data_IF_639590028584
#
_entry.id   IF_639590028584
#
_cell.length_a   1.000
_cell.length_b   1.000
_cell.length_c   1.000
_cell.angle_alpha   90.00
_cell.angle_beta   90.00
_cell.angle_gamma   90.00
#
_symmetry.space_group_name_H-M   'P 1'
#
loop_
_entity.id
_entity.type
_entity.pdbx_description
1 polymer ?
#
# COMPACT_ATOMS: atom_id res chain seq x y z
N UNK A 1 -29.27 7.08 48.16
CA UNK A 1 -28.16 6.00 47.64
C UNK A 1 -28.91 5.54 46.23
N UNK A 2 -30.19 4.38 46.07
CA UNK A 2 -30.72 4.37 45.36
C UNK A 2 -30.57 4.90 43.56
N UNK A 3 -31.23 6.44 44.08
CA UNK A 3 -31.25 6.94 42.09
C UNK A 3 -30.38 6.79 41.44
N UNK A 4 -28.59 7.14 42.38
CA UNK A 4 -27.42 7.12 41.83
C UNK A 4 -27.27 5.58 40.52
N UNK A 5 -27.24 4.91 41.54
CA UNK A 5 -27.55 3.02 40.50
C UNK A 5 -28.52 3.27 39.45
N UNK A 6 -29.72 3.74 39.62
CA UNK A 6 -30.57 3.52 38.74
C UNK A 6 -30.39 4.55 37.28
N UNK A 7 -30.07 5.68 37.44
CA UNK A 7 -29.67 6.56 36.60
C UNK A 7 -27.92 6.21 35.89
N UNK A 8 -27.04 5.21 36.58
CA UNK A 8 -25.95 4.42 35.66
C UNK A 8 -26.31 3.55 35.16
N UNK A 9 -27.68 2.89 35.21
CA UNK A 9 -27.77 1.53 34.09
C UNK A 9 -28.89 2.52 33.42
N UNK A 10 -29.33 3.42 33.35
CA UNK A 10 -30.61 4.16 32.41
C UNK A 10 -29.38 4.41 31.13
N UNK A 11 -28.23 5.16 32.00
CA UNK A 11 -26.91 5.49 30.65
C UNK A 11 -26.67 4.25 30.27
N UNK A 12 -26.47 3.19 30.72
CA UNK A 12 -25.56 1.90 30.10
C UNK A 12 -26.58 1.61 29.23
N UNK A 13 -27.58 1.91 29.63
CA UNK A 13 -29.21 0.94 28.29
C UNK A 13 -28.88 1.99 27.18
N UNK A 14 -28.87 2.98 27.51
CA UNK A 14 -28.51 4.59 26.45
C UNK A 14 -27.67 4.27 25.65
N UNK A 15 -26.27 3.83 25.92
CA UNK A 15 -25.14 3.73 25.74
C UNK A 15 -25.07 2.07 24.49
N UNK A 16 -25.68 1.14 25.65
CA UNK A 16 -25.74 -0.15 24.63
C UNK A 16 -26.74 0.09 23.42
N UNK A 17 -27.84 0.74 23.48
CA UNK A 17 -28.47 1.06 22.27
C UNK A 17 -28.13 2.00 21.48
N UNK A 18 -27.93 2.95 21.57
CA UNK A 18 -26.75 3.71 20.94
C UNK A 18 -25.27 2.64 19.93
N UNK A 19 -25.19 1.88 20.70
CA UNK A 19 -23.76 1.21 20.16
C UNK A 19 -24.69 0.00 18.97
N UNK A 20 -25.64 -0.63 19.64
CA UNK A 20 -26.27 -1.95 19.06
C UNK A 20 -27.31 -1.01 17.59
N UNK A 21 -27.20 -0.13 17.28
CA UNK A 21 -27.88 0.74 16.85
C UNK A 21 -26.62 0.90 15.07
N UNK A 22 -25.25 1.39 15.86
CA UNK A 22 -24.74 1.72 14.73
C UNK A 22 -23.68 0.30 14.58
N UNK A 23 -24.03 -0.65 14.92
CA UNK A 23 -23.58 -2.18 14.51
C UNK A 23 -24.03 -2.76 13.38
N UNK A 24 -25.04 -2.44 12.96
CA UNK A 24 -25.20 -2.92 11.29
C UNK A 24 -24.53 -1.65 10.44
N UNK A 25 -24.63 -0.25 10.69
CA UNK A 25 -23.28 0.62 9.88
C UNK A 25 -21.76 -0.10 9.82
N UNK A 26 -21.25 0.07 10.53
CA UNK A 26 -20.07 -0.39 10.84
C UNK A 26 -19.66 -1.58 10.03
N UNK A 27 -21.09 -2.50 10.33
CA UNK A 27 -20.89 -3.63 9.50
C UNK A 27 -20.48 -3.73 8.01
N UNK A 28 -21.65 -3.09 7.84
CA UNK A 28 -22.27 -2.60 6.24
C UNK A 28 -20.72 -1.92 5.57
N UNK A 29 -20.60 -0.90 6.24
CA UNK A 29 -19.61 -0.35 5.58
C UNK A 29 -17.98 -1.00 5.94
N UNK A 30 -17.55 -1.71 6.45
CA UNK A 30 -16.49 -3.14 6.59
C UNK A 30 -16.69 -3.63 5.69
N UNK A 31 -17.51 -4.18 4.95
CA UNK A 31 -17.90 -5.32 3.89
C UNK A 31 -17.37 -4.37 2.47
N UNK A 32 -18.12 -2.73 2.89
CA UNK A 32 -17.82 -1.92 1.91
C UNK A 32 -16.32 -1.65 1.81
N UNK A 33 -15.76 -1.84 2.57
CA UNK A 33 -14.09 -1.17 2.39
C UNK A 33 -13.49 -2.56 1.82
N UNK A 34 -13.81 -3.15 2.71
CA UNK A 34 -12.92 -4.90 2.38
C UNK A 34 -13.07 -5.22 1.01
N UNK A 35 -14.39 -5.48 0.20
CA UNK A 35 -14.33 -5.61 -0.96
C UNK A 35 -13.80 -4.10 -2.05
N UNK A 36 -13.92 -3.02 -1.49
CA UNK A 36 -12.93 -2.50 -2.35
C UNK A 36 -11.16 -2.43 -2.19
N UNK A 37 -10.92 -3.06 -0.85
CA UNK A 37 -9.23 -3.26 -0.69
C UNK A 37 -9.23 -4.65 -1.41
N UNK A 38 -9.81 -5.59 -1.60
CA UNK A 38 -9.45 -7.06 -2.11
C UNK A 38 -9.31 -6.75 -3.40
N UNK A 39 -10.02 -5.76 -3.90
CA UNK A 39 -9.61 -5.74 -5.76
C UNK A 39 -7.62 -5.33 -5.73
N UNK A 40 -7.34 -4.36 -5.03
CA UNK A 40 -6.08 -3.85 -4.64
C UNK A 40 -5.26 -4.52 -4.33
N UNK A 41 -5.21 -5.58 -3.09
CA UNK A 41 -4.47 -6.67 -2.57
C UNK A 41 -4.32 -7.65 -3.75
N UNK A 42 -5.54 -8.10 -4.23
CA UNK A 42 -5.42 -8.96 -5.75
C UNK A 42 -4.15 -8.63 -6.62
N UNK A 43 -4.63 -7.49 -7.05
CA UNK A 43 -3.25 -6.51 -8.48
C UNK A 43 -2.37 -6.93 -7.71
N UNK A 44 -1.79 -6.57 -6.25
CA UNK A 44 -0.53 -6.17 -5.81
C UNK A 44 0.21 -8.07 -5.75
N UNK A 45 -0.96 -8.42 -5.60
CA UNK A 45 0.04 -10.22 -5.21
C UNK A 45 -0.32 -10.98 -6.47
N UNK A 46 -0.41 -10.08 -7.53
CA UNK A 46 -0.11 -10.53 -9.18
C UNK A 46 1.64 -10.56 -9.19
N UNK A 47 1.65 -9.83 -8.86
CA UNK A 47 3.26 -9.19 -9.58
C UNK A 47 3.85 -10.25 -8.86
N UNK A 48 4.85 -10.83 -9.49
CA UNK A 48 5.91 -11.49 -8.81
C UNK A 48 7.21 -10.88 -8.08
N UNK A 49 7.56 -11.35 -6.82
CA UNK A 49 8.42 -10.28 -6.35
C UNK A 49 9.90 -10.46 -6.95
N UNK A 50 10.20 -9.48 -7.57
CA UNK A 50 11.55 -9.62 -8.44
C UNK A 50 13.01 -8.80 -7.37
N UNK A 51 12.32 -8.10 -6.09
CA UNK A 51 13.21 -7.63 -5.21
C UNK A 51 13.74 -8.77 -4.58
N UNK A 52 13.65 -9.51 -4.71
CA UNK A 52 14.52 -11.02 -3.63
C UNK A 52 15.27 -12.04 -4.53
N UNK A 53 15.15 -11.74 -5.96
CA UNK A 53 16.16 -12.67 -6.65
C UNK A 53 17.53 -12.53 -6.49
N UNK A 54 18.20 -13.20 -6.38
CA UNK A 54 19.93 -13.12 -5.37
C UNK A 54 19.96 -13.71 -4.09
N UNK A 55 19.17 -13.31 -3.18
CA UNK A 55 19.03 -13.45 -2.07
C UNK A 55 19.37 -15.21 -1.19
N UNK A 56 19.86 -15.76 0.30
CA UNK A 56 19.39 -16.81 0.55
C UNK A 56 18.16 -17.13 0.92
N UNK A 57 17.55 -17.82 0.92
CA UNK A 57 16.16 -18.42 1.25
C UNK A 57 15.41 -17.67 2.51
N UNK A 58 16.76 -17.90 4.03
CA UNK A 58 16.65 -17.57 4.95
C UNK A 58 16.34 -15.94 5.30
N UNK A 59 16.88 -15.10 4.59
CA UNK A 59 16.71 -13.92 4.62
C UNK A 59 15.71 -12.98 3.72
N UNK A 60 15.33 -13.87 2.68
CA UNK A 60 13.89 -13.14 1.85
C UNK A 60 12.45 -12.90 3.19
N UNK A 61 12.74 -13.56 3.97
CA UNK A 61 11.30 -12.79 4.59
C UNK A 61 11.57 -11.73 5.25
N UNK A 62 12.67 -11.78 6.47
CA UNK A 62 13.12 -10.70 7.26
C UNK A 62 13.31 -9.19 6.05
N UNK A 63 13.76 -9.46 5.01
CA UNK A 63 13.62 -8.49 4.05
C UNK A 63 12.22 -7.84 3.40
N UNK A 64 11.53 -9.29 3.21
CA UNK A 64 10.06 -8.20 3.17
C UNK A 64 9.27 -7.80 4.32
N UNK A 65 9.78 -8.19 5.52
CA UNK A 65 9.02 -7.84 6.20
C UNK A 65 9.48 -6.01 6.71
N UNK A 66 10.62 -5.68 6.27
CA UNK A 66 11.42 -4.57 6.50
C UNK A 66 10.52 -3.35 5.58
N UNK A 67 10.23 -3.92 4.51
CA UNK A 67 10.04 -3.21 3.14
C UNK A 67 8.33 -3.03 3.98
N UNK A 68 7.69 -4.25 4.26
CA UNK A 68 6.19 -3.72 4.25
C UNK A 68 6.09 -3.10 5.58
N UNK A 69 6.83 -3.01 6.74
CA UNK A 69 7.28 -1.68 8.02
C UNK A 69 7.08 -0.74 7.54
N UNK A 70 8.01 -0.11 6.39
CA UNK A 70 8.87 0.85 5.34
C UNK A 70 7.41 1.49 5.02
N UNK A 71 6.88 0.30 3.91
CA UNK A 71 5.56 0.75 3.43
C UNK A 71 4.16 1.46 4.04
N UNK A 72 4.25 0.36 5.06
CA UNK A 72 2.94 0.96 6.14
C UNK A 72 3.29 2.13 6.98
N UNK A 73 4.01 2.57 7.12
CA UNK A 73 4.63 3.85 7.88
C UNK A 73 4.32 5.14 6.17
N UNK A 74 4.52 4.96 5.39
CA UNK A 74 4.72 5.73 4.94
C UNK A 74 3.30 6.15 3.91
N UNK A 75 2.27 4.53 3.87
CA UNK A 75 1.21 4.85 3.47
C UNK A 75 0.39 5.75 5.03
N UNK A 76 0.28 5.02 5.87
CA UNK A 76 -0.03 5.65 7.16
C UNK A 76 0.08 7.03 7.50
N UNK A 77 1.09 7.71 7.08
CA UNK A 77 1.36 8.71 7.61
C UNK A 77 1.33 9.44 6.56
N UNK A 78 1.57 9.75 5.32
CA UNK A 78 1.44 10.66 4.20
C UNK A 78 0.81 10.31 3.18
N UNK A 79 0.77 8.99 2.58
CA UNK A 79 -0.54 8.74 1.61
C UNK A 79 -1.68 8.87 2.04
N UNK A 80 -2.31 8.16 3.13
CA UNK A 80 -3.36 8.55 3.77
C UNK A 80 -4.27 9.57 4.21
N UNK A 81 -3.59 10.45 4.88
CA UNK A 81 -3.71 11.93 5.30
C UNK A 81 -3.76 12.84 3.71
N UNK A 82 -2.86 12.43 2.90
CA UNK A 82 -2.99 13.19 1.98
C UNK A 82 -4.48 13.04 0.65
N UNK A 83 -4.86 11.88 0.60
CA UNK A 83 -6.09 11.22 0.04
C UNK A 83 -7.13 11.48 0.52
N UNK A 84 -7.21 11.58 2.20
CA UNK A 84 -8.47 11.75 2.62
C UNK A 84 -8.24 13.60 2.29
N UNK A 85 -7.54 14.22 2.49
CA UNK A 85 -7.72 15.66 1.95
C UNK A 85 -7.87 15.90 1.00
N UNK A 86 -7.26 15.01 -0.33
CA UNK A 86 -7.88 15.29 -1.34
C UNK A 86 -9.59 15.02 -1.68
N UNK A 87 -9.35 13.87 -1.39
CA UNK A 87 -11.04 13.79 -1.15
C UNK A 87 -12.30 14.64 -0.50
N UNK A 88 -11.57 15.23 0.32
CA UNK A 88 -12.03 16.12 1.22
C UNK A 88 -12.31 17.67 0.40
N UNK A 89 -11.46 18.15 -0.22
CA UNK A 89 -11.26 19.07 -0.64
C UNK A 89 -11.24 19.48 -2.21
N UNK A 90 -11.12 18.46 -2.75
CA UNK A 90 -10.55 18.02 -4.53
C UNK A 90 -11.38 17.09 -4.90
N UNK A 91 -12.42 16.23 -4.73
CA UNK A 91 -12.80 14.95 -4.96
C UNK A 91 -12.75 15.04 -6.53
N UNK A 92 -12.87 15.96 -7.86
CA UNK A 92 -13.14 16.09 -8.63
C UNK A 92 -11.62 15.91 -9.84
N UNK A 93 -10.58 16.15 -8.71
CA UNK A 93 -9.28 16.39 -9.23
C UNK A 93 -8.98 14.73 -9.28
N UNK A 94 -9.75 13.72 -8.50
CA UNK A 94 -8.94 12.34 -8.52
C UNK A 94 -9.28 11.81 -9.66
N UNK A 95 -9.85 11.79 -10.59
CA UNK A 95 -10.37 11.13 -11.74
C UNK A 95 -8.88 11.60 -12.61
N UNK A 96 -9.10 12.41 -13.00
CA UNK A 96 -8.37 13.65 -13.86
C UNK A 96 -7.03 12.88 -13.43
N UNK A 97 -6.24 12.84 -12.75
CA UNK A 97 -4.93 12.10 -11.61
C UNK A 97 -4.54 10.95 -12.06
N UNK A 98 -5.64 10.30 -11.56
CA UNK A 98 -5.68 8.71 -12.38
C UNK A 98 -5.79 8.60 -13.78
N UNK A 99 -6.53 9.28 -14.29
CA UNK A 99 -6.46 9.20 -16.11
C UNK A 99 -5.07 9.62 -16.54
N UNK A 100 -4.16 10.41 -15.92
CA UNK A 100 -3.29 10.55 -16.21
C UNK A 100 -2.11 9.48 -15.81
N UNK A 101 -1.94 8.45 -14.53
CA UNK A 101 -1.56 7.84 -14.41
C UNK A 101 -1.37 6.78 -15.18
N UNK A 102 -2.88 6.59 -15.68
CA UNK A 102 -3.04 4.66 -16.20
C UNK A 102 -3.15 5.36 -17.36
N UNK A 103 -2.61 6.51 -18.01
CA UNK A 103 -2.05 6.69 -20.00
C UNK A 103 -0.68 6.81 -19.77
N UNK A 104 0.09 6.96 -18.48
CA UNK A 104 1.99 6.60 -18.21
C UNK A 104 1.71 5.19 -18.53
N UNK A 105 0.97 4.33 -17.55
CA UNK A 105 1.21 3.13 -17.57
C UNK A 105 0.97 2.18 -18.43
N UNK A 106 -0.27 2.45 -19.18
CA UNK A 106 -0.18 1.92 -20.82
C UNK A 106 0.80 2.46 -22.07
N UNK A 107 1.61 3.41 -21.49
CA UNK A 107 2.75 4.13 -22.16
C UNK A 107 3.99 2.81 -22.08
N UNK A 108 4.32 2.78 -20.66
CA UNK A 108 5.44 1.64 -20.00
C UNK A 108 4.98 0.24 -20.70
N UNK A 109 3.86 0.07 -20.24
CA UNK A 109 3.47 -1.00 -20.85
C UNK A 109 3.08 -1.73 -22.34
N UNK A 110 2.97 -0.51 -23.22
CA UNK A 110 3.38 -0.57 -24.25
C UNK A 110 4.54 -0.98 -24.90
N UNK A 111 5.45 -0.06 -24.15
CA UNK A 111 6.93 -0.70 -23.96
C UNK A 111 7.24 -1.84 -23.65
N UNK A 112 7.10 -2.11 -22.47
CA UNK A 112 7.77 -3.94 -22.37
C UNK A 112 6.70 -4.92 -22.94
N UNK A 113 5.63 -4.91 -23.66
CA UNK A 113 5.73 -5.71 -24.76
C UNK A 113 6.64 -5.43 -25.92
N UNK A 114 7.18 -4.21 -26.28
CA UNK A 114 7.68 -4.44 -27.42
C UNK A 114 8.79 -4.77 -27.14
N UNK A 115 9.66 -4.47 -26.22
CA UNK A 115 11.42 -5.08 -25.44
C UNK A 115 10.82 -7.02 -25.50
N UNK A 116 9.65 -7.69 -25.30
CA UNK A 116 9.48 -8.93 -25.18
C UNK A 116 9.32 -9.20 -26.53
N UNK A 117 9.16 -8.39 -27.70
CA UNK A 117 9.30 -8.91 -29.26
C UNK A 117 10.75 -8.70 -29.91
N UNK A 118 11.29 -7.54 -29.06
CA UNK A 118 12.48 -6.62 -29.59
C UNK A 118 13.08 -6.76 -28.48
N UNK A 119 13.86 -7.72 -28.29
CA UNK A 119 15.20 -7.40 -27.26
C UNK A 119 16.60 -6.69 -27.56
N UNK A 120 16.47 -5.79 -27.12
CA UNK A 120 17.99 -4.89 -26.94
C UNK A 120 18.87 -5.25 -25.87
N UNK A 121 19.98 -5.90 -25.92
CA UNK A 121 21.11 -5.57 -25.33
C UNK A 121 21.54 -4.37 -24.24
N UNK A 122 20.37 -3.94 -23.61
CA UNK A 122 20.92 -2.86 -22.70
C UNK A 122 21.70 -3.02 -21.34
N UNK A 123 21.27 -4.08 -20.66
CA UNK A 123 21.51 -4.85 -19.46
C UNK A 123 22.96 -4.86 -19.19
N UNK A 124 23.94 -4.16 -19.83
CA UNK A 124 25.37 -4.49 -19.40
C UNK A 124 26.08 -3.18 -18.45
N UNK A 125 25.27 -2.34 -18.50
CA UNK A 125 26.11 -1.33 -17.96
C UNK A 125 25.37 -0.91 -16.51
N UNK A 126 24.47 -1.83 -15.52
CA UNK A 126 24.19 -1.75 -14.44
C UNK A 126 24.91 -2.60 -13.26
N UNK A 127 25.63 -3.95 -13.67
CA UNK A 127 26.40 -4.75 -12.64
C UNK A 127 27.61 -4.16 -12.57
N UNK A 128 28.19 -3.29 -13.15
CA UNK A 128 29.45 -2.73 -12.92
C UNK A 128 29.41 -2.23 -11.18
N UNK A 129 28.75 -1.43 -11.04
CA UNK A 129 28.36 -1.15 -10.05
C UNK A 129 27.84 -1.10 -8.55
N UNK A 130 27.79 -2.37 -8.23
CA UNK A 130 26.95 -3.15 -7.40
C UNK A 130 28.39 -4.23 -6.91
N UNK A 131 29.54 -4.03 -7.48
CA UNK A 131 30.62 -5.26 -7.28
C UNK A 131 31.34 -4.48 -5.69
N UNK A 132 30.92 -3.48 -5.61
CA UNK A 132 32.13 -2.32 -4.92
C UNK A 132 31.22 -2.48 -3.10
N UNK A 133 30.18 -2.81 -3.37
CA UNK A 133 29.44 -3.11 -1.98
C UNK A 133 29.48 -4.02 -0.92
N UNK A 134 29.15 -3.91 0.45
CA UNK A 134 28.74 -5.20 1.52
C UNK A 134 27.63 -6.02 0.76
N UNK A 135 27.66 -7.32 1.02
CA UNK A 135 25.86 -7.63 1.67
C UNK A 135 25.00 -6.50 2.50
N UNK A 136 25.65 -6.23 3.58
CA UNK A 136 24.48 -5.75 4.08
C UNK A 136 24.41 -4.32 3.43
N UNK A 137 25.49 -3.19 3.30
CA UNK A 137 25.25 -2.53 2.29
C UNK A 137 23.90 -2.12 1.64
N UNK A 138 24.38 -3.43 0.55
CA UNK A 138 23.49 -3.74 -0.64
C UNK A 138 21.76 -4.23 -0.32
N UNK A 139 21.89 -4.96 0.87
CA UNK A 139 20.34 -5.23 1.49
C UNK A 139 19.82 -4.14 1.92
N UNK A 140 20.46 -3.33 3.00
CA UNK A 140 19.95 -1.45 3.36
C UNK A 140 19.21 -0.50 1.94
N UNK A 141 20.18 -0.92 1.08
CA UNK A 141 19.95 0.06 -0.54
C UNK A 141 18.78 -0.49 -1.08
N UNK A 142 18.40 -1.67 -1.47
CA UNK A 142 17.27 -2.66 -2.15
C UNK A 142 16.28 -2.23 -1.19
N UNK A 143 16.31 -2.43 0.29
CA UNK A 143 15.29 -2.30 1.31
C UNK A 143 14.94 -0.70 1.01
N UNK A 144 15.60 0.34 0.84
CA UNK A 144 15.47 1.78 1.05
C UNK A 144 14.92 1.68 -0.12
N UNK A 145 15.42 1.46 -1.42
CA UNK A 145 14.57 1.57 -2.76
C UNK A 145 13.45 0.71 -2.99
N UNK A 146 13.53 -0.17 -2.36
CA UNK A 146 11.69 -0.82 -2.36
C UNK A 146 10.37 0.24 -1.85
N UNK A 147 11.07 0.59 -0.50
CA UNK A 147 10.18 1.20 0.05
C UNK A 147 9.52 2.86 -0.40
N UNK A 148 11.07 3.30 -1.52
CA UNK A 148 10.25 4.68 -1.96
C UNK A 148 9.81 3.99 -3.18
N UNK A 149 10.14 3.41 -4.10
CA UNK A 149 9.35 3.00 -5.04
C UNK A 149 8.10 2.37 -4.85
N UNK A 150 7.73 1.30 -3.77
CA UNK A 150 6.05 1.34 -3.26
C UNK A 150 5.87 2.82 -2.57
N UNK A 151 6.16 3.67 -2.22
CA UNK A 151 5.32 5.37 -1.53
C UNK A 151 5.16 6.04 -3.18
N UNK A 152 6.05 6.05 -4.00
CA UNK A 152 5.62 6.39 -5.18
C UNK A 152 4.18 5.86 -6.20
N UNK A 153 4.47 4.73 -6.28
CA UNK A 153 3.05 4.02 -7.18
C UNK A 153 1.97 3.64 -6.02
N UNK A 154 2.36 3.92 -4.86
CA UNK A 154 1.28 3.89 -4.47
C UNK A 154 0.59 5.46 -3.83
N UNK A 155 0.56 6.32 -4.46
CA UNK A 155 0.55 7.60 -4.64
C UNK A 155 -0.43 7.91 -5.42
#
# INVERSE_FOLDING_TARGET
MATGLIALLDDVAAIAKVAAATLDDVAAQSIKAGSKAAGVVIDDAAVTPRYVVGFTAERELSIIWRIALGSLKNKLLFLLPAALLLSAFAEWAITPLLMLGGVYLCYEGAEKLLHLFQPHDDHAREDEAVAALTSEQLENEKVSGAIRTDFILSA
#
